data_IF_496748754106
#
_entry.id   IF_496748754106
#
_cell.length_a   1.000
_cell.length_b   1.000
_cell.length_c   1.000
_cell.angle_alpha   90.00
_cell.angle_beta   90.00
_cell.angle_gamma   90.00
#
_symmetry.space_group_name_H-M   'P 1'
#
loop_
_entity.id
_entity.type
_entity.pdbx_description
1 polymer ?
#
# COMPACT_ATOMS: atom_id res chain seq x y z
N UNK A 1 1.88 -18.30 0.95
CA UNK A 1 2.90 -18.64 1.98
C UNK A 1 2.46 -20.02 2.57
N UNK A 2 1.17 -19.76 3.51
CA UNK A 2 0.58 -20.84 4.08
C UNK A 2 0.40 -22.14 3.70
N UNK A 3 -0.74 -21.31 2.72
CA UNK A 3 -0.99 -22.77 1.84
C UNK A 3 -0.21 -23.66 1.04
N UNK A 4 1.05 -23.05 0.66
CA UNK A 4 2.23 -23.42 -0.16
C UNK A 4 2.68 -24.51 1.13
N UNK A 5 2.84 -24.09 2.55
CA UNK A 5 3.40 -25.40 3.06
C UNK A 5 2.32 -26.21 3.66
N UNK A 6 1.46 -26.52 2.81
CA UNK A 6 0.54 -27.56 3.31
C UNK A 6 -0.53 -27.14 4.65
N UNK A 7 -0.85 -26.04 4.30
CA UNK A 7 -2.29 -26.15 5.70
C UNK A 7 -3.84 -26.27 4.85
N UNK A 8 -4.67 -26.98 5.40
CA UNK A 8 -5.58 -27.14 4.83
C UNK A 8 -6.39 -25.90 5.04
N UNK A 9 -7.32 -25.76 3.66
CA UNK A 9 -8.85 -24.81 3.34
C UNK A 9 -9.25 -24.65 4.56
N UNK A 10 -9.49 -25.98 5.39
CA UNK A 10 -10.73 -25.77 6.53
C UNK A 10 -10.07 -24.59 7.44
N UNK A 11 -9.16 -25.28 7.59
CA UNK A 11 -7.83 -24.25 8.86
C UNK A 11 -7.95 -22.76 8.59
N UNK A 12 -7.89 -22.54 6.73
CA UNK A 12 -7.66 -20.71 6.53
C UNK A 12 -9.02 -20.01 6.82
N UNK A 13 -9.80 -21.01 6.16
CA UNK A 13 -11.50 -20.78 6.68
C UNK A 13 -11.89 -20.52 7.73
N UNK A 14 -12.17 -21.30 8.83
CA UNK A 14 -12.14 -21.32 10.19
C UNK A 14 -11.49 -19.89 10.72
N UNK A 15 -9.98 -20.01 10.55
CA UNK A 15 -9.23 -18.61 11.43
C UNK A 15 -9.56 -17.39 10.74
N UNK A 16 -10.26 -17.16 9.44
CA UNK A 16 -10.52 -16.18 8.64
C UNK A 16 -11.58 -15.90 9.09
N UNK A 17 -13.00 -16.92 9.16
CA UNK A 17 -14.56 -16.80 10.02
C UNK A 17 -14.05 -16.27 11.46
N UNK A 18 -13.06 -16.56 12.26
CA UNK A 18 -13.12 -15.77 13.63
C UNK A 18 -12.16 -14.44 13.46
N UNK A 19 -11.15 -14.37 13.06
CA UNK A 19 -10.60 -12.94 12.47
C UNK A 19 -11.24 -11.88 12.14
N UNK A 20 -12.07 -12.43 11.22
CA UNK A 20 -13.24 -11.40 10.76
C UNK A 20 -14.40 -10.50 11.79
N UNK A 21 -14.75 -11.19 12.23
CA UNK A 21 -15.76 -10.51 13.64
C UNK A 21 -15.09 -9.91 14.38
N UNK A 22 -14.08 -10.50 14.94
CA UNK A 22 -12.82 -9.73 16.08
C UNK A 22 -12.25 -8.66 15.80
N UNK A 23 -11.96 -8.71 13.95
CA UNK A 23 -11.42 -7.30 13.82
C UNK A 23 -12.80 -6.29 13.72
N UNK A 24 -14.41 -6.51 13.10
CA UNK A 24 -15.25 -5.57 13.18
C UNK A 24 -15.56 -5.18 14.57
N UNK A 25 -15.54 -6.14 15.73
CA UNK A 25 -15.60 -5.83 16.79
C UNK A 25 -14.19 -5.23 17.53
N UNK A 26 -13.32 -4.92 17.07
CA UNK A 26 -12.28 -4.39 17.56
C UNK A 26 -12.12 -3.03 16.91
N UNK A 27 -12.53 -2.66 15.64
CA UNK A 27 -12.86 -1.29 14.64
C UNK A 27 -13.86 -0.65 15.55
N UNK A 28 -15.38 -0.68 15.99
CA UNK A 28 -15.97 -0.65 16.56
C UNK A 28 -15.93 -0.25 17.46
N UNK A 29 -15.17 -0.60 18.52
CA UNK A 29 -14.90 -0.26 19.84
C UNK A 29 -13.90 1.00 19.47
N UNK A 30 -12.70 0.46 18.46
CA UNK A 30 -11.61 1.74 18.50
C UNK A 30 -12.43 2.94 17.61
N UNK A 31 -13.26 3.48 17.13
CA UNK A 31 -14.45 4.73 16.69
C UNK A 31 -14.91 5.10 17.92
N UNK A 32 -15.31 4.43 19.13
CA UNK A 32 -15.48 5.26 20.76
C UNK A 32 -14.75 6.50 21.13
N UNK A 33 -15.50 7.16 21.14
CA UNK A 33 -14.73 8.45 22.38
C UNK A 33 -14.39 8.19 23.51
N UNK A 34 -13.01 8.18 24.25
CA UNK A 34 -12.71 7.61 25.40
C UNK A 34 -12.34 6.51 25.81
N UNK A 35 -11.87 5.39 24.58
CA UNK A 35 -10.93 4.56 24.86
C UNK A 35 -9.30 4.24 25.81
N UNK A 36 -9.71 3.49 26.53
CA UNK A 36 -8.43 3.07 27.29
C UNK A 36 -7.11 2.19 26.89
N UNK A 37 -7.82 1.80 25.75
CA UNK A 37 -6.83 0.65 24.90
C UNK A 37 -6.11 1.49 23.11
N UNK A 38 -6.38 3.01 23.21
CA UNK A 38 -5.76 3.15 21.76
C UNK A 38 -5.26 4.32 22.17
N UNK A 39 -3.93 4.92 21.74
CA UNK A 39 -3.32 5.93 22.54
C UNK A 39 -3.96 7.02 21.34
N UNK A 40 -3.97 8.27 21.51
CA UNK A 40 -4.66 9.60 20.52
C UNK A 40 -4.68 9.36 19.15
N UNK A 41 -3.09 9.20 18.95
CA UNK A 41 -2.50 8.95 17.34
C UNK A 41 -3.17 8.35 16.90
N UNK A 42 -3.51 7.34 17.35
CA UNK A 42 -3.60 6.09 16.92
C UNK A 42 -5.19 5.65 16.48
N UNK A 43 -5.68 6.46 17.86
CA UNK A 43 -7.48 6.84 17.30
C UNK A 43 -8.02 7.75 15.91
N UNK A 44 -6.91 8.45 15.85
CA UNK A 44 -7.08 9.73 15.03
C UNK A 44 -6.73 9.19 13.77
N UNK A 45 -5.87 8.51 13.67
CA UNK A 45 -5.54 7.95 12.09
C UNK A 45 -7.00 6.99 11.74
N UNK A 46 -7.52 6.31 12.65
CA UNK A 46 -8.39 5.45 12.20
C UNK A 46 -9.81 6.53 11.94
N UNK A 47 -9.78 7.27 12.48
CA UNK A 47 -11.19 8.17 12.46
C UNK A 47 -10.52 9.27 11.05
N UNK A 48 -9.53 9.64 10.61
CA UNK A 48 -9.23 9.84 9.73
C UNK A 48 -9.54 8.81 8.29
N UNK A 49 -9.35 7.68 8.37
CA UNK A 49 -9.78 7.16 7.36
C UNK A 49 -10.95 7.45 7.39
N UNK A 50 -12.00 6.45 8.38
CA UNK A 50 -13.34 6.71 8.23
C UNK A 50 -14.13 7.77 8.23
N UNK A 51 -13.77 9.19 8.17
CA UNK A 51 -14.08 10.09 8.09
C UNK A 51 -13.20 11.72 8.16
N UNK A 52 -12.72 11.24 6.48
CA UNK A 52 -11.37 12.50 6.17
C UNK A 52 -11.78 13.62 6.32
N UNK A 53 -13.41 14.19 5.61
CA UNK A 53 -13.71 15.61 5.99
C UNK A 53 -13.70 16.60 7.77
N UNK A 54 -13.84 15.35 8.42
CA UNK A 54 -13.99 16.20 9.66
C UNK A 54 -12.78 16.27 10.69
N UNK A 55 -11.30 14.83 10.06
CA UNK A 55 -10.26 14.92 10.62
C UNK A 55 -9.33 15.04 9.81
N UNK A 56 -8.96 16.27 8.60
CA UNK A 56 -7.82 16.16 8.18
C UNK A 56 -6.66 16.42 8.99
N UNK A 57 -6.73 15.66 9.39
CA UNK A 57 -4.70 15.18 9.75
C UNK A 57 -4.07 15.84 9.00
N UNK A 58 -2.52 15.82 9.25
CA UNK A 58 -1.56 15.85 8.18
C UNK A 58 -1.67 14.75 7.12
N UNK A 59 -2.03 13.63 7.97
CA UNK A 59 -1.92 12.43 6.86
C UNK A 59 -3.01 12.13 5.33
N UNK A 60 -4.03 12.88 5.93
CA UNK A 60 -5.24 12.75 4.97
C UNK A 60 -5.12 14.55 3.93
N UNK A 61 -3.70 15.30 4.32
CA UNK A 61 -3.05 16.44 3.73
C UNK A 61 -2.65 15.65 2.94
N UNK A 62 -1.23 15.01 3.12
CA UNK A 62 -0.41 14.12 2.25
C UNK A 62 -1.16 13.38 1.16
N UNK A 63 -1.95 12.23 1.57
CA UNK A 63 -2.79 11.73 1.06
C UNK A 63 -3.16 12.15 -0.25
N UNK A 64 -4.48 13.48 0.03
CA UNK A 64 -4.68 14.47 -1.04
C UNK A 64 -3.20 15.24 -2.14
N UNK A 65 -2.49 15.21 -1.06
CA UNK A 65 -0.88 15.98 -2.42
C UNK A 65 -0.85 14.51 -2.74
N UNK A 66 -1.12 13.79 -2.69
CA UNK A 66 -0.22 12.54 -3.18
C UNK A 66 -1.20 12.19 -4.39
N UNK A 67 -2.22 12.51 -4.83
CA UNK A 67 -3.32 11.75 -5.29
C UNK A 67 -3.45 13.44 -6.78
N UNK A 68 -3.15 14.64 -5.78
CA UNK A 68 -2.96 16.07 -6.42
C UNK A 68 -2.00 15.86 -7.73
N UNK A 69 -0.77 15.45 -7.32
CA UNK A 69 0.87 15.00 -7.54
C UNK A 69 0.36 13.87 -8.83
N UNK A 70 0.11 12.87 -8.58
CA UNK A 70 -0.30 11.80 -9.77
C UNK A 70 -0.83 12.26 -10.59
N UNK A 71 -2.54 12.88 -10.43
CA UNK A 71 -3.31 13.40 -11.50
C UNK A 71 -2.36 15.04 -12.25
N UNK A 72 -2.01 15.90 -11.91
CA UNK A 72 -1.02 17.05 -12.15
C UNK A 72 -0.15 16.10 -13.18
N UNK A 73 0.46 15.04 -13.44
CA UNK A 73 1.24 14.25 -14.07
C UNK A 73 0.13 13.78 -15.55
N UNK A 74 -0.69 14.18 -15.78
CA UNK A 74 -1.70 13.68 -17.03
C UNK A 74 -1.09 12.57 -17.84
N UNK A 75 -1.13 12.25 -19.04
CA UNK A 75 -0.77 10.54 -19.94
C UNK A 75 1.00 10.69 -19.64
N UNK A 76 1.52 11.66 -19.86
CA UNK A 76 2.66 12.13 -20.12
C UNK A 76 4.01 12.46 -19.20
N UNK A 77 3.42 12.48 -18.10
CA UNK A 77 4.14 13.30 -16.85
C UNK A 77 4.71 14.75 -17.34
N UNK A 78 5.50 15.56 -16.11
CA UNK A 78 5.70 17.02 -16.41
C UNK A 78 7.41 16.59 -16.62
N UNK A 79 7.37 15.46 -16.63
CA UNK A 79 9.13 15.24 -16.87
C UNK A 79 10.03 14.77 -16.08
N UNK A 80 11.21 14.10 -15.65
CA UNK A 80 12.18 13.80 -14.76
C UNK A 80 13.18 14.84 -14.42
N UNK A 81 13.08 15.37 -13.03
CA UNK A 81 13.60 16.29 -13.05
C UNK A 81 13.19 17.62 -12.71
N UNK A 82 12.00 17.77 -12.80
CA UNK A 82 11.23 19.14 -13.20
C UNK A 82 11.07 19.57 -11.52
N UNK A 83 12.23 20.81 -11.90
CA UNK A 83 12.72 21.64 -10.43
C UNK A 83 12.01 22.71 -9.99
N UNK A 84 10.61 22.68 -10.80
CA UNK A 84 9.67 23.75 -10.71
C UNK A 84 8.40 23.85 -8.75
N UNK A 85 8.44 25.11 -8.80
CA UNK A 85 7.75 25.30 -7.24
C UNK A 85 6.78 24.33 -7.01
N UNK A 86 5.87 24.34 -7.87
CA UNK A 86 4.91 23.36 -8.05
C UNK A 86 4.66 22.15 -7.98
N UNK A 87 5.73 21.32 -7.61
CA UNK A 87 6.56 19.92 -7.94
C UNK A 87 6.50 19.76 -6.90
N UNK A 88 6.07 18.39 -6.21
CA UNK A 88 5.16 17.93 -5.07
C UNK A 88 6.50 17.50 -3.98
N UNK A 89 7.77 17.34 -4.61
CA UNK A 89 8.82 16.97 -4.68
C UNK A 89 9.64 18.09 -3.95
N UNK A 90 9.51 19.26 -4.46
CA UNK A 90 10.38 20.58 -3.84
C UNK A 90 9.39 21.45 -3.31
N UNK A 91 7.93 21.50 -3.46
CA UNK A 91 7.11 22.16 -2.57
C UNK A 91 7.01 21.60 -1.05
N UNK A 92 7.75 20.89 -0.84
CA UNK A 92 7.23 20.26 0.91
C UNK A 92 6.09 20.22 1.20
N UNK A 93 5.32 19.37 0.50
CA UNK A 93 3.61 19.43 0.57
C UNK A 93 3.13 17.81 1.17
N UNK A 94 4.32 16.98 1.01
CA UNK A 94 4.81 15.77 1.37
C UNK A 94 5.62 15.78 2.51
N UNK A 95 5.38 15.00 3.53
CA UNK A 95 6.91 14.48 4.61
C UNK A 95 7.44 13.20 4.00
N UNK A 96 8.54 13.19 3.60
CA UNK A 96 9.00 11.77 3.33
C UNK A 96 8.66 11.49 1.78
N UNK A 97 8.70 11.98 0.47
CA UNK A 97 7.74 11.69 -0.32
C UNK A 97 8.79 10.57 -0.70
N UNK A 98 10.44 10.36 -0.94
CA UNK A 98 11.61 9.25 -1.12
C UNK A 98 10.99 8.08 -0.59
N UNK A 99 10.06 7.62 0.02
CA UNK A 99 9.68 6.42 1.03
C UNK A 99 8.59 6.18 0.42
N UNK A 100 7.50 6.93 1.54
CA UNK A 100 5.96 6.34 1.79
C UNK A 100 5.00 6.92 0.12
N UNK A 101 5.73 7.89 -0.99
CA UNK A 101 4.77 8.36 -1.82
C UNK A 101 5.34 8.44 -2.83
N UNK A 102 6.87 7.77 -2.93
CA UNK A 102 7.11 7.26 -3.76
C UNK A 102 6.54 7.36 -5.56
N UNK A 103 5.37 6.45 -5.59
CA UNK A 103 4.53 6.43 -6.85
C UNK A 103 3.58 7.34 -6.98
N UNK A 104 3.50 8.95 -6.06
CA UNK A 104 2.78 9.69 -6.52
C UNK A 104 4.14 10.95 -7.02
N UNK A 105 5.41 10.32 -7.19
CA UNK A 105 6.67 10.99 -7.68
C UNK A 105 6.49 10.56 -8.86
N UNK A 106 6.47 9.24 -8.58
CA UNK A 106 6.79 8.70 -10.68
C UNK A 106 5.27 9.27 -11.12
N UNK A 107 4.41 9.35 -10.87
CA UNK A 107 3.24 9.58 -11.16
C UNK A 107 3.03 10.97 -11.60
N UNK A 108 3.38 12.10 -11.29
CA UNK A 108 3.94 13.70 -11.64
C UNK A 108 5.44 13.70 -12.54
N UNK A 109 6.38 12.75 -12.67
CA UNK A 109 6.78 13.26 -13.42
C UNK A 109 6.87 12.22 -14.78
N UNK A 110 6.20 11.12 -14.91
CA UNK A 110 6.34 9.95 -15.87
C UNK A 110 4.97 10.01 -16.30
N UNK A 111 4.06 10.50 -15.71
CA UNK A 111 2.39 10.30 -15.98
C UNK A 111 1.93 8.84 -15.74
N UNK A 112 0.70 8.75 -16.60
CA UNK A 112 0.14 7.67 -16.75
C UNK A 112 0.28 6.89 -17.09
N UNK A 113 1.36 6.69 -18.59
CA UNK A 113 2.02 5.58 -19.37
C UNK A 113 3.44 5.64 -18.41
N UNK A 114 4.44 5.90 -17.70
CA UNK A 114 4.76 6.04 -16.48
C UNK A 114 4.48 4.59 -15.66
N UNK A 115 3.32 5.56 -14.78
CA UNK A 115 2.73 4.45 -13.66
C UNK A 115 2.40 3.01 -14.31
N UNK A 116 1.46 3.08 -15.40
CA UNK A 116 1.30 1.50 -16.15
C UNK A 116 2.36 0.58 -16.18
N UNK A 117 3.25 1.26 -16.67
CA UNK A 117 4.65 0.29 -17.19
C UNK A 117 5.53 -0.32 -15.92
N UNK A 118 5.11 0.76 -14.74
CA UNK A 118 6.58 0.48 -13.71
C UNK A 118 5.27 -0.74 -12.86
N UNK A 119 3.72 -0.45 -12.84
CA UNK A 119 3.12 -1.59 -12.31
C UNK A 119 3.00 -2.71 -13.00
N UNK A 120 3.22 -2.90 -14.19
CA UNK A 120 3.57 -4.34 -14.79
C UNK A 120 4.65 -4.95 -15.19
N UNK A 121 5.70 -3.85 -14.74
CA UNK A 121 6.71 -4.21 -14.38
C UNK A 121 7.01 -5.41 -12.69
N UNK A 122 6.42 -4.78 -12.01
CA UNK A 122 5.99 -5.03 -10.46
C UNK A 122 5.41 -6.54 -10.53
N UNK A 123 4.29 -6.84 -11.38
CA UNK A 123 3.85 -7.59 -11.55
C UNK A 123 4.02 -8.79 -12.38
N UNK A 124 5.19 -8.59 -13.44
CA UNK A 124 6.65 -9.14 -13.77
C UNK A 124 6.87 -10.07 -12.65
N UNK A 125 7.29 -9.16 -11.82
CA UNK A 125 8.25 -9.65 -10.92
C UNK A 125 7.74 -10.39 -10.35
N UNK A 126 6.59 -10.27 -9.74
CA UNK A 126 5.89 -11.13 -9.06
C UNK A 126 5.53 -12.50 -9.65
N UNK A 127 4.83 -12.25 -10.77
CA UNK A 127 4.23 -13.41 -11.51
C UNK A 127 6.05 -14.53 -12.10
N UNK A 128 6.75 -14.10 -12.03
CA UNK A 128 7.88 -15.14 -11.61
C UNK A 128 8.25 -15.49 -10.91
N UNK A 129 8.40 -14.69 -9.75
CA UNK A 129 8.42 -15.54 -8.88
C UNK A 129 7.65 -16.51 -8.10
N UNK A 130 6.37 -16.43 -8.54
CA UNK A 130 5.40 -17.30 -8.52
C UNK A 130 5.38 -18.91 -9.13
N UNK A 131 6.19 -18.30 -10.66
CA UNK A 131 6.63 -19.40 -11.54
C UNK A 131 7.57 -20.00 -11.41
N UNK A 132 8.97 -19.79 -10.64
CA UNK A 132 9.85 -19.88 -10.33
C UNK A 132 9.70 -21.22 -8.52
N UNK A 133 8.82 -20.58 -7.95
CA UNK A 133 8.36 -21.64 -6.83
C UNK A 133 7.41 -22.85 -7.24
N UNK A 134 6.59 -22.19 -8.27
CA UNK A 134 5.82 -23.43 -8.81
C UNK A 134 7.18 -24.75 -9.47
N UNK A 135 8.13 -24.85 -10.01
CA UNK A 135 8.92 -25.49 -10.81
C UNK A 135 9.93 -25.70 -9.55
N UNK A 136 10.27 -25.27 -8.76
CA UNK A 136 11.01 -25.72 -7.62
C UNK A 136 10.74 -26.78 -6.99
N UNK A 137 11.40 -27.84 -7.05
CA UNK A 137 11.57 -29.20 -6.30
C UNK A 137 11.38 -29.48 -4.92
N UNK A 138 12.30 -28.21 -4.21
CA UNK A 138 12.75 -28.07 -2.92
C UNK A 138 11.19 -27.63 -1.96
N UNK A 139 10.99 -27.63 -1.12
CA UNK A 139 9.36 -27.37 0.02
C UNK A 139 9.91 -25.95 0.00
N UNK A 140 11.38 -25.57 0.86
CA UNK A 140 11.89 -24.51 1.31
C UNK A 140 11.50 -23.11 -0.45
N UNK A 141 12.36 -23.71 -1.46
CA UNK A 141 12.56 -23.05 -2.58
C UNK A 141 10.79 -22.17 -3.03
N UNK A 142 9.73 -23.48 -2.89
CA UNK A 142 8.98 -22.68 -3.28
C UNK A 142 8.43 -21.87 -1.57
N UNK A 143 8.44 -22.59 -0.72
CA UNK A 143 8.06 -20.75 0.48
C UNK A 143 9.08 -19.77 0.57
N UNK A 144 9.95 -19.72 -0.08
CA UNK A 144 11.06 -18.53 0.05
C UNK A 144 10.46 -17.64 -1.27
N UNK A 145 10.04 -18.30 -2.43
CA UNK A 145 9.48 -17.50 -3.83
C UNK A 145 8.24 -17.38 -3.06
N UNK A 146 7.23 -17.55 -2.86
CA UNK A 146 6.29 -17.48 -2.35
C UNK A 146 6.10 -16.30 -1.87
N UNK A 147 7.31 -16.38 -0.41
CA UNK A 147 7.16 -15.41 0.63
C UNK A 147 7.91 -13.89 -0.45
N UNK A 148 8.68 -14.17 -1.26
CA UNK A 148 9.39 -12.92 -1.49
C UNK A 148 8.21 -12.14 -2.49
N UNK A 149 7.65 -13.04 -3.31
CA UNK A 149 6.74 -12.59 -4.21
C UNK A 149 5.31 -12.26 -3.46
N UNK A 150 5.23 -12.39 -2.29
CA UNK A 150 3.86 -11.96 -1.62
C UNK A 150 4.38 -10.63 -1.07
N UNK A 151 5.82 -10.49 -0.69
CA UNK A 151 6.28 -9.46 0.04
C UNK A 151 6.00 -7.88 -0.74
N UNK A 152 7.06 -8.37 -1.96
CA UNK A 152 6.96 -7.73 -3.32
C UNK A 152 5.45 -7.16 -3.20
N UNK A 153 4.99 -7.84 -3.60
CA UNK A 153 3.22 -7.67 -4.09
C UNK A 153 2.58 -6.91 -3.28
N UNK A 154 2.41 -7.48 -2.05
CA UNK A 154 1.70 -6.64 -0.64
C UNK A 154 2.49 -4.78 -0.93
N UNK A 155 3.77 -5.14 -0.37
CA UNK A 155 4.69 -3.86 -0.52
C UNK A 155 3.96 -2.58 -1.53
N UNK A 156 4.18 -3.31 -2.58
CA UNK A 156 3.45 -2.11 -4.25
C UNK A 156 2.16 -1.97 -4.02
N UNK A 157 1.38 -3.32 -3.32
CA UNK A 157 0.59 -2.44 -3.24
C UNK A 157 0.03 -1.00 -1.97
N UNK A 158 0.57 -1.60 -1.40
CA UNK A 158 0.40 -0.14 0.20
C UNK A 158 1.03 1.27 -0.68
N UNK A 159 2.15 1.08 -1.38
CA UNK A 159 2.53 1.76 -1.78
C UNK A 159 2.33 2.44 -3.37
N UNK A 160 1.18 2.09 -3.62
CA UNK A 160 0.12 2.50 -5.04
C UNK A 160 -1.12 3.11 -4.36
N UNK A 161 -1.78 2.59 -3.12
CA UNK A 161 -2.91 3.01 -2.14
C UNK A 161 -3.09 4.48 -1.77
#
# INVERSE_FOLDING_TARGET
MIYVGGLSYKFIGTVLLILVPVAIIFLSIAVQPNQPFLKDYQQKRILAFLEPEKYASDEAYQQNNSEMAIGSGQLTGKGLNNNTTTSVKNGNYISEPQTDFIFAIIGEELGFVGCCIIIALLLLVVIQCILIGMRSRDLAGKIICSGVGGLIGFQSFINIS
#
